data_IF_287641419823
#
_entry.id   IF_287641419823
#
_cell.length_a   1.000
_cell.length_b   1.000
_cell.length_c   1.000
_cell.angle_alpha   90.00
_cell.angle_beta   90.00
_cell.angle_gamma   90.00
#
_symmetry.space_group_name_H-M   'P 1'
#
loop_
_entity.id
_entity.type
_entity.pdbx_description
1 polymer ?
#
# COMPACT_ATOMS: atom_id res chain seq x y z
N UNK A 1 -17.27 9.30 -36.14
CA UNK A 1 -16.27 8.29 -35.18
C UNK A 1 -16.50 9.63 -33.62
N UNK A 2 -17.40 8.65 -33.23
CA UNK A 2 -16.52 8.76 -31.16
C UNK A 2 -17.23 7.55 -31.10
N UNK A 3 -16.54 6.17 -30.52
CA UNK A 3 -17.07 5.36 -29.88
C UNK A 3 -16.17 4.56 -28.90
N UNK A 4 -14.98 5.39 -28.29
CA UNK A 4 -13.98 4.88 -27.47
C UNK A 4 -14.51 5.18 -26.06
N UNK A 5 -15.44 6.13 -25.50
CA UNK A 5 -15.38 6.58 -24.14
C UNK A 5 -16.44 5.86 -23.30
N UNK A 6 -17.34 5.01 -23.92
CA UNK A 6 -18.40 4.06 -22.95
C UNK A 6 -18.24 3.30 -22.62
N UNK A 7 -17.28 2.29 -23.52
CA UNK A 7 -16.51 0.73 -23.38
C UNK A 7 -16.29 0.66 -22.14
N UNK A 8 -15.09 2.16 -21.66
CA UNK A 8 -14.52 1.99 -20.55
C UNK A 8 -15.24 2.00 -19.11
N UNK A 9 -15.92 2.90 -18.79
CA UNK A 9 -16.54 2.86 -18.01
C UNK A 9 -18.05 2.23 -17.06
N UNK A 10 -18.35 1.23 -18.52
CA UNK A 10 -19.47 0.26 -17.87
C UNK A 10 -18.29 -1.35 -17.66
N UNK A 11 -17.26 -1.57 -18.53
CA UNK A 11 -16.56 -2.98 -18.00
C UNK A 11 -15.54 -2.49 -16.63
N UNK A 12 -15.66 -1.41 -16.17
CA UNK A 12 -15.13 -1.29 -15.03
C UNK A 12 -16.79 -1.52 -13.58
N UNK A 13 -17.57 -0.50 -14.01
CA UNK A 13 -18.55 -1.12 -13.10
C UNK A 13 -19.31 -2.56 -13.05
N UNK A 14 -19.33 -3.40 -14.31
CA UNK A 14 -19.71 -4.62 -14.55
C UNK A 14 -18.93 -5.76 -13.92
N UNK A 15 -17.48 -5.30 -14.13
CA UNK A 15 -16.31 -5.88 -12.70
C UNK A 15 -16.64 -5.71 -11.64
N UNK A 16 -17.74 -4.35 -11.36
CA UNK A 16 -17.92 -3.98 -10.47
C UNK A 16 -18.79 -4.94 -9.06
N UNK A 17 -19.86 -5.33 -10.25
CA UNK A 17 -21.13 -5.56 -10.15
C UNK A 17 -21.67 -7.39 -9.80
N UNK A 18 -20.51 -7.59 -10.34
CA UNK A 18 -20.96 -9.32 -9.81
C UNK A 18 -19.65 -9.49 -9.02
N UNK A 19 -19.71 -9.92 -8.11
CA UNK A 19 -19.01 -10.39 -6.79
C UNK A 19 -17.74 -11.50 -7.54
N UNK A 20 -16.94 -10.83 -7.88
CA UNK A 20 -15.59 -11.93 -8.31
C UNK A 20 -15.02 -13.35 -7.72
N UNK A 21 -15.26 -13.99 -8.47
CA UNK A 21 -15.61 -15.74 -8.32
C UNK A 21 -15.33 -15.99 -7.08
N UNK A 22 -15.86 -16.41 -5.74
CA UNK A 22 -15.38 -16.52 -4.87
C UNK A 22 -15.25 -15.66 -3.41
N UNK A 23 -15.61 -14.71 -3.55
CA UNK A 23 -15.70 -13.75 -2.31
C UNK A 23 -16.99 -13.84 -1.86
N UNK A 24 -17.04 -13.74 -0.70
CA UNK A 24 -18.51 -12.99 -0.09
C UNK A 24 -19.16 -11.74 -0.14
N UNK A 25 -20.28 -11.96 -0.15
CA UNK A 25 -21.10 -10.46 -0.64
C UNK A 25 -20.43 -8.95 0.29
N UNK A 26 -20.28 -9.27 1.24
CA UNK A 26 -19.20 -8.37 2.27
C UNK A 26 -17.71 -8.25 1.92
N UNK A 27 -17.22 -8.87 1.67
CA UNK A 27 -15.88 -8.80 1.12
C UNK A 27 -15.90 -7.99 -0.24
N UNK A 28 -17.13 -7.97 -1.05
CA UNK A 28 -17.42 -7.62 -2.50
C UNK A 28 -17.13 -6.26 -1.95
N UNK A 29 -18.11 -5.93 -1.04
CA UNK A 29 -18.56 -4.50 -0.43
C UNK A 29 -17.30 -4.12 0.03
N UNK A 30 -16.36 -4.30 0.80
CA UNK A 30 -14.94 -3.83 1.21
C UNK A 30 -14.12 -3.49 0.38
N UNK A 31 -14.18 -4.10 -0.59
CA UNK A 31 -13.02 -3.96 -1.79
C UNK A 31 -13.63 -3.16 -2.62
N UNK A 32 -15.00 -2.55 -2.59
CA UNK A 32 -15.42 -1.68 -3.14
C UNK A 32 -14.82 -0.25 -2.69
N UNK A 33 -15.12 -0.44 -0.92
CA UNK A 33 -14.55 0.81 -0.36
C UNK A 33 -13.40 0.74 -0.41
N UNK A 34 -12.39 0.18 -0.51
CA UNK A 34 -11.19 0.45 -0.55
C UNK A 34 -10.67 0.94 -1.96
N UNK A 35 -11.16 0.89 -3.15
CA UNK A 35 -10.89 0.80 -4.43
C UNK A 35 -11.51 2.56 -4.18
N UNK A 36 -12.49 3.01 -3.71
CA UNK A 36 -13.21 4.11 -3.78
C UNK A 36 -11.89 5.17 -3.06
N UNK A 37 -11.31 4.37 -1.59
CA UNK A 37 -10.17 5.41 -0.66
C UNK A 37 -9.06 5.70 -1.39
N UNK A 38 -8.61 4.67 -2.27
CA UNK A 38 -7.40 5.04 -3.57
C UNK A 38 -7.49 5.86 -4.76
N UNK A 39 -8.58 6.22 -4.99
CA UNK A 39 -9.00 6.51 -6.52
C UNK A 39 -8.37 8.44 -6.77
N UNK A 40 -7.89 8.71 -8.20
CA UNK A 40 -8.44 8.61 -8.97
C UNK A 40 -7.61 7.63 -10.30
N UNK A 41 -9.26 6.72 -10.84
CA UNK A 41 -9.13 6.66 -12.09
C UNK A 41 -7.97 6.58 -13.30
N UNK A 42 -7.19 5.64 -12.81
CA UNK A 42 -6.06 4.73 -13.79
C UNK A 42 -5.96 3.28 -13.40
N UNK A 43 -6.50 2.18 -14.77
CA UNK A 43 -5.67 1.05 -14.25
C UNK A 43 -4.15 1.06 -14.52
N UNK A 44 -3.75 0.38 -12.80
CA UNK A 44 -2.40 0.69 -12.62
C UNK A 44 -2.21 1.71 -11.68
N UNK A 45 -2.85 2.73 -10.88
CA UNK A 45 -3.19 3.20 -9.59
C UNK A 45 -1.64 3.36 -9.17
N UNK A 46 -1.67 3.80 -8.10
CA UNK A 46 -0.49 4.20 -7.21
C UNK A 46 -0.04 2.91 -6.16
N UNK A 47 0.89 2.56 -5.86
CA UNK A 47 0.40 1.53 -4.66
C UNK A 47 -0.02 2.92 -3.14
N UNK A 48 -0.35 1.85 -2.10
CA UNK A 48 -1.54 2.59 -1.23
C UNK A 48 -2.03 2.40 -0.14
N UNK A 49 -1.52 3.34 0.99
CA UNK A 49 -2.14 2.60 2.06
C UNK A 49 -3.36 2.59 2.62
N UNK A 50 -4.64 2.23 2.82
CA UNK A 50 -5.58 2.22 3.67
C UNK A 50 -5.63 2.09 4.58
N UNK A 51 -6.98 2.78 5.63
CA UNK A 51 -6.85 1.79 7.02
C UNK A 51 -7.85 2.56 7.65
N UNK A 52 -8.80 2.14 8.67
CA UNK A 52 -9.73 2.73 9.29
C UNK A 52 -9.37 2.51 10.84
N UNK A 53 -8.69 3.07 11.59
CA UNK A 53 -8.32 2.66 12.89
C UNK A 53 -9.42 3.02 14.01
N UNK A 54 -9.26 2.28 14.67
CA UNK A 54 -10.65 2.87 15.66
C UNK A 54 -10.64 3.68 16.51
N UNK A 55 -11.93 4.46 16.93
CA UNK A 55 -11.39 5.73 17.33
C UNK A 55 -10.76 6.02 18.89
N UNK A 56 -11.21 4.57 19.35
CA UNK A 56 -10.46 4.33 20.72
C UNK A 56 -8.99 4.48 20.77
N UNK A 57 -9.01 4.15 19.73
CA UNK A 57 -6.96 3.74 19.20
C UNK A 57 -6.17 5.40 19.70
N UNK A 58 -6.72 6.48 19.01
CA UNK A 58 -6.29 7.63 19.81
C UNK A 58 -6.83 8.90 19.88
N UNK A 59 -6.48 9.77 20.65
CA UNK A 59 -7.69 10.90 21.14
C UNK A 59 -7.96 12.18 19.99
N UNK A 60 -6.74 12.21 19.13
CA UNK A 60 -6.47 13.07 17.93
C UNK A 60 -6.04 12.53 16.49
N UNK A 61 -6.05 13.40 15.61
CA UNK A 61 -5.63 12.93 14.61
C UNK A 61 -4.25 12.92 14.40
N UNK A 62 -3.32 13.87 15.19
CA UNK A 62 -2.24 13.67 15.12
C UNK A 62 -1.39 12.42 15.81
N UNK A 63 -2.52 12.15 17.02
CA UNK A 63 -2.28 10.82 17.91
C UNK A 63 -2.63 9.93 16.84
N UNK A 64 -3.43 9.39 16.30
CA UNK A 64 -3.33 8.23 15.29
C UNK A 64 -3.00 8.57 13.90
N UNK A 65 -2.03 9.69 13.25
CA UNK A 65 -0.93 9.71 11.87
C UNK A 65 0.10 9.14 13.14
N UNK A 66 0.46 9.50 14.14
CA UNK A 66 1.73 9.09 14.49
C UNK A 66 1.84 7.39 14.95
N UNK A 67 0.62 7.13 15.56
CA UNK A 67 0.47 5.34 16.08
C UNK A 67 0.66 4.66 14.69
N UNK A 68 -0.09 5.25 13.27
CA UNK A 68 0.22 4.47 12.31
C UNK A 68 1.06 4.98 11.57
N UNK A 69 1.91 5.60 11.73
CA UNK A 69 3.55 5.63 11.57
C UNK A 69 4.14 4.80 12.05
N UNK A 70 4.12 4.31 13.45
CA UNK A 70 4.72 3.55 13.92
C UNK A 70 4.65 2.55 13.92
N UNK A 71 3.08 1.82 13.20
CA UNK A 71 2.83 0.23 13.33
C UNK A 71 3.23 -0.19 11.52
N UNK A 72 3.20 1.41 10.97
CA UNK A 72 3.33 0.92 9.56
C UNK A 72 5.31 0.68 9.47
N UNK A 73 6.48 1.44 10.28
CA UNK A 73 7.60 1.27 10.09
C UNK A 73 8.02 0.07 10.71
N UNK A 74 7.31 -0.36 11.72
CA UNK A 74 7.21 -1.23 12.38
C UNK A 74 7.11 -2.71 11.52
N UNK A 75 6.16 -2.83 11.33
CA UNK A 75 5.39 -3.94 10.21
C UNK A 75 6.73 -3.92 9.49
N UNK A 76 6.90 -3.15 8.66
CA UNK A 76 8.33 -2.74 7.42
C UNK A 76 9.22 -3.53 7.63
N UNK A 77 10.36 -2.87 9.05
CA UNK A 77 11.22 -3.21 9.90
C UNK A 77 11.14 -4.85 10.11
N UNK A 78 10.51 -5.73 10.35
CA UNK A 78 10.32 -6.96 10.91
C UNK A 78 10.01 -7.62 9.00
N UNK A 79 9.37 -7.14 8.21
CA UNK A 79 9.54 -7.56 6.73
C UNK A 79 10.89 -8.04 6.41
N UNK A 80 11.46 -6.46 6.34
CA UNK A 80 12.99 -6.17 6.04
C UNK A 80 14.16 -7.38 6.46
N UNK A 81 13.90 -7.33 7.89
CA UNK A 81 14.63 -8.49 9.01
C UNK A 81 14.37 -9.69 8.44
N UNK A 82 13.05 -10.18 8.78
CA UNK A 82 12.83 -11.50 8.17
C UNK A 82 13.26 -11.97 6.64
N UNK A 83 13.15 -11.05 5.49
CA UNK A 83 14.14 -11.12 4.06
C UNK A 83 15.65 -11.11 4.41
N UNK A 84 16.46 -10.92 5.55
CA UNK A 84 17.78 -10.81 6.13
C UNK A 84 18.40 -10.00 5.27
N UNK A 85 17.68 -8.41 4.75
CA UNK A 85 18.11 -7.56 4.21
C UNK A 85 18.84 -6.37 5.03
N UNK A 86 19.83 -5.53 4.65
CA UNK A 86 20.86 -4.92 5.34
C UNK A 86 19.94 -3.52 4.80
N UNK A 87 19.68 -2.89 5.73
CA UNK A 87 18.82 -1.29 5.49
C UNK A 87 19.50 -0.67 6.59
N UNK A 88 19.27 0.82 6.51
CA UNK A 88 19.05 1.31 7.86
C UNK A 88 18.07 2.49 7.63
N UNK A 89 17.33 3.04 8.97
CA UNK A 89 15.97 3.79 8.54
C UNK A 89 16.47 5.16 9.09
N UNK A 90 15.65 6.34 8.38
CA UNK A 90 16.02 7.84 9.26
C UNK A 90 14.50 8.20 8.80
N UNK A 91 13.80 9.33 9.51
CA UNK A 91 13.39 9.72 10.26
C UNK A 91 12.64 11.29 9.39
N UNK A 92 12.61 11.45 7.74
CA UNK A 92 12.63 12.05 7.43
C UNK A 92 11.62 13.54 7.29
N UNK A 93 10.39 13.25 8.56
CA UNK A 93 9.69 14.61 8.73
C UNK A 93 8.45 13.60 9.58
N UNK A 94 7.75 14.60 9.86
CA UNK A 94 6.57 14.25 10.83
C UNK A 94 6.03 13.39 10.12
N UNK A 95 5.97 13.36 8.68
CA UNK A 95 4.73 12.48 7.80
C UNK A 95 5.37 11.32 7.36
N UNK A 96 6.40 10.89 7.94
CA UNK A 96 6.72 9.31 8.22
C UNK A 96 8.66 8.96 7.73
N UNK A 97 8.96 8.04 8.06
CA UNK A 97 10.51 7.03 7.54
C UNK A 97 10.68 6.85 6.46
N UNK A 98 11.95 6.82 6.31
CA UNK A 98 12.23 6.35 4.82
C UNK A 98 13.69 5.28 5.43
N UNK A 99 13.60 3.92 4.29
CA UNK A 99 14.63 3.23 4.66
C UNK A 99 15.17 2.94 3.60
N UNK A 100 16.43 2.94 3.78
CA UNK A 100 17.58 2.92 2.90
C UNK A 100 18.21 1.42 3.18
N UNK A 101 18.11 0.58 1.74
CA UNK A 101 18.13 -0.71 1.24
C UNK A 101 20.01 -0.86 0.93
N UNK A 102 20.99 -1.37 1.42
CA UNK A 102 22.41 -1.63 1.34
C UNK A 102 22.73 -2.82 1.50
N UNK A 103 22.33 -3.30 0.31
CA UNK A 103 22.80 -4.84 -0.13
C UNK A 103 23.26 -4.67 -1.46
N UNK A 104 24.27 -5.25 -1.73
CA UNK A 104 25.40 -4.81 -2.97
C UNK A 104 25.09 -6.47 -3.52
N UNK A 105 24.40 -7.10 -3.26
CA UNK A 105 24.16 -8.39 -3.56
C UNK A 105 23.12 -8.23 -4.45
N UNK A 106 21.68 -7.24 -3.81
CA UNK A 106 20.51 -6.66 -4.42
C UNK A 106 20.59 -5.38 -5.55
N UNK A 107 22.49 -5.40 -6.11
CA UNK A 107 22.55 -4.10 -6.67
C UNK A 107 22.11 -2.61 -5.63
N UNK A 108 21.66 -2.83 -4.42
CA UNK A 108 21.02 -1.87 -3.99
C UNK A 108 22.70 -1.17 -3.22
N UNK A 109 22.94 0.05 -3.67
CA UNK A 109 24.01 0.45 -3.25
C UNK A 109 24.09 1.51 -1.90
N UNK A 110 24.72 2.25 -1.12
CA UNK A 110 24.13 3.30 -0.49
C UNK A 110 24.25 4.60 -1.45
N UNK A 111 23.05 5.46 -0.39
CA UNK A 111 23.42 6.65 -0.85
C UNK A 111 24.27 7.74 -1.13
N UNK A 112 25.05 7.63 0.20
CA UNK A 112 26.59 8.53 0.52
C UNK A 112 27.42 8.44 -0.78
N UNK A 113 26.96 7.10 -2.23
CA UNK A 113 27.85 8.08 -2.91
C UNK A 113 27.62 8.38 -4.58
N UNK A 114 26.27 9.33 -3.81
CA UNK A 114 25.68 10.09 -4.85
C UNK A 114 25.21 9.17 -6.28
N UNK A 115 24.93 7.71 -5.87
CA UNK A 115 24.53 6.52 -6.91
C UNK A 115 23.73 6.23 -7.63
N UNK A 116 23.50 6.26 -8.67
CA UNK A 116 22.03 5.83 -9.49
C UNK A 116 21.96 4.30 -9.21
N UNK A 117 22.21 3.67 -8.17
CA UNK A 117 21.80 2.34 -7.42
C UNK A 117 21.06 2.31 -5.92
N UNK A 118 20.93 3.65 -5.61
CA UNK A 118 20.03 3.40 -4.61
C UNK A 118 18.86 2.83 -4.48
N UNK A 119 18.52 2.09 -3.27
CA UNK A 119 17.03 1.64 -2.80
C UNK A 119 16.16 2.14 -1.97
N UNK A 120 15.71 2.79 -1.75
CA UNK A 120 14.77 3.29 -0.89
C UNK A 120 13.07 3.20 -0.61
N UNK A 121 12.94 2.68 0.38
CA UNK A 121 11.27 2.64 0.76
C UNK A 121 10.90 4.36 1.49
N UNK A 122 10.02 4.80 1.21
CA UNK A 122 9.26 5.74 1.31
C UNK A 122 8.14 5.54 2.51
N UNK A 123 7.68 5.79 3.80
CA UNK A 123 6.57 5.56 4.29
C UNK A 123 5.82 7.29 4.12
N UNK A 124 5.09 7.54 3.91
CA UNK A 124 4.29 8.71 3.97
C UNK A 124 2.74 8.28 4.20
N UNK A 125 2.48 8.75 5.56
CA UNK A 125 1.21 8.84 6.26
C UNK A 125 0.41 10.05 6.56
N UNK A 126 -0.30 10.62 6.17
CA UNK A 126 -0.80 11.82 6.58
C UNK A 126 -2.08 11.95 7.71
N UNK A 127 -2.44 12.94 7.75
CA UNK A 127 -3.21 13.01 9.04
C UNK A 127 -4.63 12.22 8.74
N UNK A 128 -5.48 11.88 9.10
CA UNK A 128 -6.69 10.85 9.25
C UNK A 128 -7.88 11.79 9.22
N UNK A 129 -8.88 11.60 8.86
CA UNK A 129 -10.27 12.42 9.41
C UNK A 129 -10.81 11.45 9.81
N UNK A 130 -11.97 11.58 11.20
CA UNK A 130 -12.30 10.85 12.14
C UNK A 130 -13.69 10.42 11.35
N UNK A 131 -14.42 9.28 10.83
CA UNK A 131 -16.04 9.23 10.28
C UNK A 131 -16.29 7.61 10.83
N UNK A 132 -17.37 7.09 10.34
CA UNK A 132 -18.39 6.36 10.44
C UNK A 132 -17.64 4.97 9.77
N UNK A 133 -16.88 3.80 10.80
CA UNK A 133 -16.54 2.62 10.64
C UNK A 133 -17.06 1.95 9.30
N UNK A 134 -16.44 1.52 8.08
CA UNK A 134 -17.12 0.75 7.46
C UNK A 134 -17.62 -0.61 7.83
N UNK A 135 -18.70 -1.57 7.51
CA UNK A 135 -18.70 -2.47 8.30
C UNK A 135 -18.04 -3.84 8.07
N UNK A 136 -17.11 -3.98 7.05
CA UNK A 136 -16.43 -5.22 6.73
C UNK A 136 -14.48 -4.96 7.16
N UNK A 137 -14.96 -3.83 8.12
CA UNK A 137 -13.72 -3.42 9.11
C UNK A 137 -13.91 -3.45 10.43
N UNK A 138 -15.38 -4.02 10.67
CA UNK A 138 -15.97 -3.51 12.40
C UNK A 138 -15.20 -4.53 13.30
N UNK A 139 -14.29 -4.38 13.98
CA UNK A 139 -14.03 -4.63 14.97
C UNK A 139 -14.90 -3.84 16.23
N UNK A 140 -16.22 -3.87 15.95
CA UNK A 140 -16.68 -3.71 16.91
C UNK A 140 -17.34 -1.83 17.08
N UNK A 141 -16.30 -0.76 16.82
CA UNK A 141 -15.99 0.44 16.91
C UNK A 141 -17.18 1.07 15.55
N UNK A 142 -17.95 2.08 16.09
CA UNK A 142 -18.75 2.71 14.84
C UNK A 142 -17.95 3.72 14.40
N UNK A 143 -17.10 4.24 14.94
CA UNK A 143 -16.44 5.67 14.58
C UNK A 143 -14.62 4.95 14.28
N UNK A 144 -13.91 5.75 13.23
CA UNK A 144 -12.78 5.26 13.10
C UNK A 144 -11.80 6.44 12.48
N UNK A 145 -10.53 6.46 12.81
CA UNK A 145 -9.64 7.19 12.14
C UNK A 145 -9.57 6.83 10.53
N UNK A 146 -10.02 7.31 9.73
CA UNK A 146 -9.84 6.94 8.25
C UNK A 146 -8.46 7.74 6.95
N UNK A 147 -7.85 6.29 6.99
CA UNK A 147 -6.64 7.13 6.32
C UNK A 147 -6.85 6.96 4.82
N UNK A 148 -7.35 7.32 4.20
CA UNK A 148 -7.72 7.75 2.55
C UNK A 148 -6.47 7.77 1.67
N UNK A 149 -6.48 7.85 0.22
CA UNK A 149 -5.52 7.89 -0.22
C UNK A 149 -5.88 8.44 -1.98
N UNK A 150 -6.90 8.89 -1.83
CA UNK A 150 -7.47 9.57 -2.81
C UNK A 150 -6.92 10.94 -3.35
N UNK A 151 -6.47 11.54 -2.39
CA UNK A 151 -6.15 13.08 -2.93
C UNK A 151 -4.65 13.11 -3.88
N UNK A 152 -5.01 13.64 -5.33
CA UNK A 152 -3.98 13.33 -6.60
C UNK A 152 -2.33 13.41 -5.97
N UNK A 153 -1.81 14.18 -4.60
CA UNK A 153 -0.10 14.68 -4.21
C UNK A 153 0.07 13.84 -2.98
N UNK A 154 -0.79 14.17 -2.20
CA UNK A 154 -1.04 13.86 -0.99
C UNK A 154 -1.55 12.74 -0.15
N UNK A 155 -1.01 11.35 -0.36
CA UNK A 155 -1.73 10.36 0.04
C UNK A 155 -0.78 9.34 0.21
N UNK A 156 -1.64 8.06 1.50
CA UNK A 156 -0.69 7.60 2.10
C UNK A 156 -0.28 5.94 1.38
N UNK A 157 1.32 5.68 1.21
CA UNK A 157 1.54 4.99 1.00
C UNK A 157 2.88 4.45 1.12
N UNK A 158 3.28 3.10 1.02
CA UNK A 158 4.64 2.87 0.59
C UNK A 158 5.09 2.78 -0.42
N UNK A 159 6.18 3.91 -0.83
CA UNK A 159 6.63 4.24 -2.27
C UNK A 159 8.20 3.23 -1.74
N UNK A 160 8.12 2.90 -2.84
CA UNK A 160 9.77 1.89 -3.38
C UNK A 160 10.53 2.71 -4.81
N UNK A 161 11.62 3.52 -4.27
CA UNK A 161 12.63 3.72 -5.59
C UNK A 161 13.83 2.70 -5.31
N UNK A 162 13.46 1.82 -6.31
CA UNK A 162 14.56 0.66 -6.32
C UNK A 162 15.54 1.04 -7.95
N UNK A 163 16.27 0.77 -7.34
CA UNK A 163 17.39 0.40 -8.75
C UNK A 163 17.17 -0.09 -9.46
N UNK A 164 17.25 0.15 -11.20
CA UNK A 164 16.94 -0.30 -12.05
C UNK A 164 17.70 -2.02 -12.52
N UNK A 165 18.91 -2.11 -11.88
CA UNK A 165 19.88 -3.00 -11.86
C UNK A 165 19.75 -3.92 -11.03
N UNK A 166 18.29 -3.94 -9.72
CA UNK A 166 17.93 -4.58 -8.67
C UNK A 166 17.16 -5.32 -8.78
N UNK A 167 17.62 -6.81 -8.05
CA UNK A 167 16.81 -8.14 -8.14
C UNK A 167 16.18 -8.16 -7.20
N UNK A 168 15.99 -7.01 -5.54
CA UNK A 168 15.33 -7.15 -5.00
C UNK A 168 13.35 -7.68 -5.48
N UNK A 169 13.17 -8.40 -4.35
CA UNK A 169 11.51 -8.51 -4.60
C UNK A 169 10.83 -7.59 -3.89
N UNK A 170 10.50 -6.64 -4.11
CA UNK A 170 9.37 -5.30 -3.47
C UNK A 170 8.11 -5.77 -3.29
N UNK A 171 7.88 -7.41 -4.17
CA UNK A 171 6.03 -7.98 -3.55
C UNK A 171 6.21 -8.68 -2.46
N UNK A 172 7.66 -9.49 -2.23
CA UNK A 172 8.30 -10.31 -0.84
C UNK A 172 7.56 -8.90 0.19
N UNK A 173 8.32 -7.78 0.14
CA UNK A 173 8.55 -6.95 1.22
C UNK A 173 7.46 -6.01 1.49
N UNK A 174 6.29 -5.96 0.53
CA UNK A 174 5.01 -5.72 0.69
C UNK A 174 4.02 -6.75 1.22
N UNK A 175 4.02 -7.58 1.04
CA UNK A 175 3.45 -9.21 1.29
C UNK A 175 3.65 -9.27 2.62
N UNK A 176 5.13 -9.52 3.22
CA UNK A 176 5.48 -9.95 4.89
C UNK A 176 5.07 -8.49 5.62
N UNK A 177 5.24 -7.43 5.14
CA UNK A 177 4.98 -6.41 5.70
C UNK A 177 3.73 -6.50 6.08
N UNK A 178 2.33 -6.81 5.26
CA UNK A 178 0.96 -7.03 5.53
C UNK A 178 0.89 -7.80 6.45
N UNK A 179 1.42 -8.69 6.85
CA UNK A 179 1.34 -9.90 7.77
C UNK A 179 1.03 -9.31 9.39
N UNK A 180 1.78 -8.53 9.34
CA UNK A 180 1.66 -7.87 11.18
C UNK A 180 1.02 -6.60 11.26
N UNK A 181 0.93 -6.29 9.75
CA UNK A 181 0.10 -4.92 10.09
C UNK A 181 -1.14 -5.41 10.99
N UNK A 182 -2.11 -4.31 11.37
CA UNK A 182 -3.58 -4.73 12.31
C UNK A 182 -4.61 -4.86 10.62
N UNK A 183 -5.85 -5.67 11.59
CA UNK A 183 -6.82 -5.82 10.62
C UNK A 183 -7.43 -4.94 9.78
N UNK A 184 -7.25 -3.68 10.27
CA UNK A 184 -7.90 -2.69 9.68
C UNK A 184 -7.24 -1.70 9.04
N UNK A 185 -5.87 -1.96 8.50
CA UNK A 185 -4.90 -1.82 7.57
C UNK A 185 -5.10 -2.40 6.26
N UNK A 186 -4.62 -2.26 5.02
CA UNK A 186 -4.68 -2.73 3.80
C UNK A 186 -3.83 -1.90 2.76
N UNK A 187 -2.91 -2.94 2.43
CA UNK A 187 -2.06 -2.14 1.18
C UNK A 187 -2.55 -2.71 0.02
N UNK A 188 -2.96 -1.68 -1.04
CA UNK A 188 -2.83 -1.48 -2.47
C UNK A 188 -1.56 -1.54 -2.88
N UNK A 189 -0.93 -2.43 -4.04
CA UNK A 189 0.09 -2.81 -4.72
C UNK A 189 -0.35 -2.41 -5.89
N UNK A 190 0.38 -1.77 -6.33
CA UNK A 190 -0.03 -0.93 -8.19
C UNK A 190 1.39 -2.11 -8.71
N UNK A 191 0.96 -2.42 -9.78
CA UNK A 191 1.41 -3.37 -10.85
C UNK A 191 2.98 -2.31 -10.73
N UNK A 192 2.54 -0.95 -11.71
CA UNK A 192 3.71 -0.31 -11.86
C UNK A 192 4.74 -0.37 -10.67
N UNK A 193 4.33 -0.43 -9.84
CA UNK A 193 5.23 -0.22 -8.64
C UNK A 193 5.88 -0.61 -7.58
N UNK A 194 5.48 -2.72 -8.48
CA UNK A 194 6.17 -3.36 -7.45
C UNK A 194 6.46 -4.33 -8.74
N UNK A 195 7.61 -4.84 -8.05
CA UNK A 195 8.39 -5.45 -8.81
C UNK A 195 9.00 -6.89 -8.22
N UNK A 196 8.93 -7.86 -8.75
CA UNK A 196 9.66 -9.29 -8.12
C UNK A 196 11.35 -8.98 -8.91
N UNK A 197 11.10 -8.54 -9.87
CA UNK A 197 12.91 -8.59 -10.37
C UNK A 197 13.17 -7.43 -11.31
N UNK A 198 13.61 -6.02 -10.64
CA UNK A 198 13.37 -5.04 -11.48
C UNK A 198 14.53 -4.96 -12.82
N UNK A 199 15.65 -5.68 -12.37
CA UNK A 199 16.83 -5.80 -13.03
C UNK A 199 16.26 -6.43 -14.53
N UNK A 200 15.52 -7.66 -14.38
CA UNK A 200 14.81 -8.44 -15.43
C UNK A 200 13.03 -7.66 -16.11
N UNK A 201 13.24 -6.36 -15.78
CA UNK A 201 11.65 -5.81 -15.97
C UNK A 201 10.15 -6.10 -15.47
N UNK A 202 10.88 -7.41 -14.60
CA UNK A 202 9.35 -8.23 -13.87
C UNK A 202 8.91 -7.51 -13.32
N UNK A 203 7.49 -7.12 -13.44
CA UNK A 203 6.59 -6.59 -12.52
C UNK A 203 5.69 -7.51 -11.72
N UNK A 204 4.65 -7.27 -10.83
CA UNK A 204 3.65 -7.95 -10.35
C UNK A 204 2.69 -7.77 -11.41
N UNK A 205 1.83 -8.95 -12.24
CA UNK A 205 1.04 -8.69 -13.08
C UNK A 205 -0.45 -8.38 -12.82
N UNK A 206 -0.93 -8.00 -11.61
CA UNK A 206 -1.63 -7.52 -11.33
C UNK A 206 -2.49 -7.09 -10.43
N UNK A 207 -2.68 -5.93 -9.90
CA UNK A 207 -2.96 -5.39 -8.84
C UNK A 207 -3.25 -5.74 -7.69
N UNK A 208 -3.02 -5.40 -6.52
CA UNK A 208 -3.09 -6.64 -5.40
C UNK A 208 -3.80 -5.96 -4.31
N UNK A 209 -4.78 -6.23 -3.17
CA UNK A 209 -4.90 -5.37 -1.60
C UNK A 209 -4.60 -6.23 -0.96
N UNK A 210 -3.80 -6.47 -0.20
CA UNK A 210 -3.00 -6.99 1.12
C UNK A 210 -3.52 -6.82 2.46
N UNK A 211 -3.58 -7.62 3.20
CA UNK A 211 -4.29 -7.81 4.10
C UNK A 211 -4.11 -8.82 5.62
N UNK A 212 -3.28 -8.36 5.95
CA UNK A 212 -2.91 -9.96 7.04
C UNK A 212 -2.24 -11.29 6.19
N UNK A 213 -1.34 -10.55 5.38
CA UNK A 213 -0.79 -11.62 4.17
C UNK A 213 -1.59 -11.87 3.49
N UNK A 214 -3.36 -11.88 3.31
CA UNK A 214 -4.02 -12.79 2.21
C UNK A 214 -3.55 -11.49 0.94
N UNK A 215 -3.64 -11.81 0.20
CA UNK A 215 -3.97 -11.15 -1.89
C UNK A 215 -5.12 -11.61 -2.28
N UNK A 216 -5.56 -10.34 -2.02
CA UNK A 216 -6.79 -10.36 -2.74
C UNK A 216 -6.90 -9.61 -3.93
N UNK A 217 -7.46 -10.59 -5.05
CA UNK A 217 -6.76 -9.70 -6.51
C UNK A 217 -8.26 -9.03 -7.24
N UNK A 218 -7.79 -8.20 -8.00
CA UNK A 218 -8.84 -7.49 -9.02
C UNK A 218 -8.89 -8.62 -9.91
N UNK A 219 -9.82 -9.55 -10.64
CA UNK A 219 -10.49 -10.44 -11.64
C UNK A 219 -10.97 -9.12 -12.60
N UNK A 220 -10.42 -8.78 -13.40
CA UNK A 220 -11.06 -8.38 -14.41
C UNK A 220 -12.21 -8.95 -15.44
#
# INVERSE_FOLDING_TARGET
>A
MPESSMFNTASAAVAYANPTAGLSNAQGLGLNLIASAIAPNSHGARSSIVAWMPASQAASAEEAQSKMIDIVTQSLNESLNKQNLKFSKTRKSEKGTSFFIEDSNLNCESIDQGSAKACVIYLNIFKPSKTSTPEFVKNGEKESWAFTSSHGFYYNAMKMEISRTSSINTLDIVQNTSVTLPSWVFIYSSPNDTYIDRSKKKNSMYPLILSKGNAYYFVK
#
